data_IF_513456769733
#
_entry.id   IF_513456769733
#
_cell.length_a   1.000
_cell.length_b   1.000
_cell.length_c   1.000
_cell.angle_alpha   90.00
_cell.angle_beta   90.00
_cell.angle_gamma   90.00
#
_symmetry.space_group_name_H-M   'P 1'
#
loop_
_entity.id
_entity.type
_entity.pdbx_description
1 polymer ?
#
# COMPACT_ATOMS: atom_id res chain seq x y z
N UNK A 1 43.27 44.61 21.40
CA UNK A 1 42.72 43.19 21.75
C UNK A 1 41.63 43.88 20.88
N UNK A 2 41.86 42.47 19.77
CA UNK A 2 41.25 42.79 18.53
C UNK A 2 40.20 41.37 18.60
N UNK A 3 39.19 41.11 18.82
CA UNK A 3 38.28 40.00 18.75
C UNK A 3 37.95 39.04 17.55
N UNK A 4 38.56 38.76 17.33
CA UNK A 4 38.07 37.40 15.79
C UNK A 4 36.88 36.39 16.30
N UNK A 5 36.05 37.17 15.82
CA UNK A 5 34.62 36.69 15.63
C UNK A 5 34.68 35.59 14.94
N UNK A 6 34.63 34.68 15.73
CA UNK A 6 34.30 33.05 14.47
C UNK A 6 33.11 33.17 14.32
N UNK A 7 32.54 33.23 13.00
CA UNK A 7 31.55 33.15 12.66
C UNK A 7 31.20 31.47 12.26
N UNK A 8 30.50 30.65 12.60
CA UNK A 8 30.30 29.24 12.44
C UNK A 8 29.21 29.26 11.75
N UNK A 9 29.55 29.17 10.53
CA UNK A 9 27.94 29.15 9.04
C UNK A 9 27.80 27.97 9.47
N UNK A 10 26.78 27.36 10.38
CA UNK A 10 26.16 25.81 10.45
C UNK A 10 25.26 25.83 8.99
N UNK A 11 26.31 25.05 8.48
CA UNK A 11 25.19 24.47 6.61
C UNK A 11 24.80 23.10 7.57
N UNK A 12 23.40 23.69 7.55
CA UNK A 12 22.33 22.76 7.77
C UNK A 12 21.93 22.16 5.93
N UNK A 13 22.58 20.78 6.35
CA UNK A 13 22.49 19.72 5.39
C UNK A 13 21.00 19.54 5.01
N UNK A 14 20.31 19.97 4.16
CA UNK A 14 18.66 19.89 4.55
C UNK A 14 19.08 18.36 3.39
N UNK A 15 19.07 17.31 3.84
CA UNK A 15 18.95 15.66 3.99
C UNK A 15 17.41 15.80 3.33
N UNK A 16 17.22 15.89 1.93
CA UNK A 16 16.36 16.02 1.18
C UNK A 16 15.82 14.03 1.79
N UNK A 17 14.81 13.86 2.80
CA UNK A 17 14.17 12.20 3.10
C UNK A 17 13.52 12.00 1.89
N UNK A 18 14.06 10.73 1.15
CA UNK A 18 13.68 10.34 0.11
C UNK A 18 12.34 9.43 0.62
N UNK A 19 10.91 9.68 0.43
CA UNK A 19 9.68 8.99 1.37
C UNK A 19 8.88 8.49 0.14
N UNK A 20 8.88 6.32 0.59
CA UNK A 20 7.79 5.86 -0.28
C UNK A 20 6.78 5.96 0.52
N UNK A 21 5.27 5.87 0.07
CA UNK A 21 4.13 5.50 0.91
C UNK A 21 3.66 4.50 0.43
N UNK A 22 3.12 3.56 0.90
CA UNK A 22 2.18 2.67 0.36
C UNK A 22 0.72 2.91 1.61
N UNK A 23 -0.17 3.07 0.83
CA UNK A 23 -1.28 3.30 1.15
C UNK A 23 -2.43 2.05 0.78
N UNK A 24 -2.99 1.48 1.97
CA UNK A 24 -4.57 0.54 1.88
C UNK A 24 -5.37 1.67 1.32
N UNK A 25 -6.32 1.07 -0.05
CA UNK A 25 -7.17 1.86 -0.05
C UNK A 25 -8.44 0.38 -0.40
N UNK A 26 -8.52 -0.37 0.08
CA UNK A 26 -9.29 -1.54 0.63
C UNK A 26 -10.42 -1.44 1.77
N UNK A 27 -11.54 -1.39 1.45
CA UNK A 27 -12.33 -1.52 2.59
C UNK A 27 -12.21 -2.29 3.74
N UNK A 28 -11.98 -1.71 5.05
CA UNK A 28 -12.55 -2.29 5.96
C UNK A 28 -13.24 -3.56 6.10
N UNK A 29 -14.11 -3.48 5.32
CA UNK A 29 -15.18 -4.66 5.32
C UNK A 29 -15.45 -4.70 3.68
N UNK A 30 -15.80 -5.80 3.46
CA UNK A 30 -16.45 -6.39 2.26
C UNK A 30 -17.58 -7.36 2.17
N UNK A 31 -18.89 -7.08 1.62
CA UNK A 31 -19.84 -8.06 1.81
C UNK A 31 -19.64 -9.46 1.06
N UNK A 32 -20.40 -10.75 1.38
CA UNK A 32 -19.38 -11.97 1.22
C UNK A 32 -19.57 -11.68 -0.52
N UNK A 33 -18.88 -12.77 -0.81
CA UNK A 33 -19.42 -12.91 -2.55
C UNK A 33 -19.39 -14.11 -3.26
N UNK A 34 -20.38 -14.29 -4.41
CA UNK A 34 -20.31 -15.80 -4.62
C UNK A 34 -19.64 -16.29 -5.18
N UNK A 35 -18.53 -15.41 -5.84
CA UNK A 35 -16.87 -15.97 -6.28
C UNK A 35 -16.09 -16.16 -5.70
N UNK A 36 -16.21 -15.93 -4.18
CA UNK A 36 -14.85 -15.99 -3.48
C UNK A 36 -13.63 -15.12 -3.76
N UNK A 37 -14.12 -14.42 -4.43
CA UNK A 37 -12.88 -13.33 -5.32
C UNK A 37 -13.10 -11.90 -4.56
N UNK A 38 -12.78 -11.29 -3.66
CA UNK A 38 -12.48 -9.82 -3.18
C UNK A 38 -11.41 -8.79 -3.69
N UNK A 39 -11.87 -7.83 -4.17
CA UNK A 39 -10.28 -7.08 -4.72
C UNK A 39 -10.16 -6.11 -3.48
N UNK A 40 -8.89 -6.04 -3.46
CA UNK A 40 -7.73 -5.81 -2.90
C UNK A 40 -6.75 -4.39 -3.70
N UNK A 41 -6.89 -3.12 -3.07
CA UNK A 41 -6.07 -1.98 -3.79
C UNK A 41 -5.34 -1.63 -2.76
N UNK A 42 -3.94 -0.81 -3.60
CA UNK A 42 -3.36 0.07 -2.55
C UNK A 42 -2.90 1.39 -3.60
N UNK A 43 -2.31 2.34 -2.92
CA UNK A 43 -1.58 3.54 -3.63
C UNK A 43 -0.22 3.46 -3.22
N UNK A 44 0.48 3.40 -4.36
CA UNK A 44 2.28 3.57 -3.84
C UNK A 44 2.47 4.94 -4.70
N UNK A 45 3.05 5.76 -3.28
CA UNK A 45 3.60 7.05 -4.06
C UNK A 45 5.08 7.40 -3.58
N UNK A 46 5.79 7.91 -4.45
CA UNK A 46 7.43 7.89 -4.00
C UNK A 46 7.36 9.79 -4.72
N UNK A 47 8.33 10.10 -3.95
CA UNK A 47 9.14 11.49 -4.35
C UNK A 47 10.53 11.14 -4.92
N UNK A 48 11.04 10.05 -5.23
CA UNK A 48 12.36 9.34 -5.93
C UNK A 48 12.21 10.09 -7.27
N UNK A 49 12.98 10.42 -7.66
CA UNK A 49 12.99 10.60 -9.56
C UNK A 49 13.53 9.47 -10.21
N UNK A 50 14.58 8.39 -9.19
CA UNK A 50 15.50 7.70 -10.10
C UNK A 50 14.62 6.70 -10.09
N UNK A 51 13.46 6.70 -9.17
CA UNK A 51 12.31 5.04 -9.41
C UNK A 51 12.35 4.93 -10.64
N UNK A 52 12.48 3.75 -11.43
CA UNK A 52 12.16 3.10 -12.10
C UNK A 52 10.66 2.27 -11.62
N UNK A 53 9.58 2.98 -12.78
CA UNK A 53 8.06 3.02 -12.19
C UNK A 53 7.27 1.52 -13.33
N UNK A 54 8.14 1.19 -14.34
CA UNK A 54 8.03 0.65 -14.90
C UNK A 54 8.48 -1.12 -14.18
N UNK A 55 9.69 -0.95 -13.53
CA UNK A 55 10.16 -2.08 -12.75
C UNK A 55 9.05 -2.64 -11.42
N UNK A 56 8.43 -1.58 -11.11
CA UNK A 56 7.46 -2.12 -10.17
C UNK A 56 6.83 -3.60 -9.84
N UNK A 57 6.91 -4.43 -8.75
CA UNK A 57 6.16 -5.40 -8.86
C UNK A 57 5.33 -5.79 -7.20
N UNK A 58 4.43 -5.18 -7.16
CA UNK A 58 3.34 -4.80 -6.18
C UNK A 58 2.91 -6.71 -5.94
N UNK A 59 2.81 -6.66 -4.92
CA UNK A 59 2.50 -8.55 -3.96
C UNK A 59 1.51 -8.15 -2.92
N UNK A 60 0.22 -8.53 -3.04
CA UNK A 60 -1.23 -9.16 -1.74
C UNK A 60 -0.21 -10.14 -1.11
N UNK A 61 0.53 -10.04 0.11
CA UNK A 61 0.58 -11.36 1.18
C UNK A 61 -0.66 -11.38 1.66
N UNK A 62 -0.95 -12.44 1.70
CA UNK A 62 -2.28 -13.11 2.41
C UNK A 62 -2.10 -14.58 2.75
N UNK A 63 -2.21 -15.25 4.06
CA UNK A 63 -2.23 -16.46 4.34
C UNK A 63 -1.03 -16.96 3.51
N UNK A 64 0.25 -16.68 3.57
CA UNK A 64 1.81 -17.03 3.01
C UNK A 64 1.64 -17.25 1.54
N UNK A 65 0.54 -16.59 1.14
CA UNK A 65 0.20 -16.67 -0.45
C UNK A 65 0.65 -15.32 -1.32
N UNK A 66 1.20 -15.19 -2.07
CA UNK A 66 1.70 -14.17 -2.92
C UNK A 66 1.41 -13.41 -4.18
N UNK A 67 -0.07 -12.54 -4.22
CA UNK A 67 -1.08 -12.40 -5.42
C UNK A 67 -0.30 -10.93 -5.86
N UNK A 68 0.28 -11.21 -7.44
CA UNK A 68 0.68 -9.67 -8.16
C UNK A 68 -0.71 -9.02 -8.22
N UNK A 69 -0.20 -7.84 -7.87
CA UNK A 69 -1.32 -6.67 -8.77
C UNK A 69 -0.94 -5.98 -9.75
N UNK A 70 -2.11 -5.61 -10.07
CA UNK A 70 -1.76 -4.74 -11.79
C UNK A 70 -2.35 -3.27 -11.77
N UNK A 71 -1.89 -2.44 -12.54
CA UNK A 71 -2.05 -0.82 -12.06
C UNK A 71 -3.42 -1.25 -13.10
N UNK A 72 -3.97 0.09 -12.27
CA UNK A 72 -5.16 0.62 -12.71
C UNK A 72 -5.32 1.73 -13.55
N UNK A 73 -6.30 1.27 -15.10
CA UNK A 73 -5.89 2.59 -15.82
C UNK A 73 -5.84 3.86 -15.29
N UNK A 74 -6.72 4.37 -14.71
CA UNK A 74 -7.45 5.21 -14.97
C UNK A 74 -6.61 6.37 -13.26
N UNK A 75 -5.91 5.83 -12.54
CA UNK A 75 -5.39 6.37 -11.56
C UNK A 75 -4.02 6.09 -11.43
N UNK A 76 -2.62 7.02 -11.81
CA UNK A 76 -1.27 6.56 -11.37
C UNK A 76 -1.03 5.92 -9.37
N UNK A 77 -0.59 5.48 -9.56
CA UNK A 77 0.41 4.48 -8.41
C UNK A 77 -0.95 3.82 -7.83
N UNK A 78 -1.97 3.48 -8.74
CA UNK A 78 -2.71 2.77 -7.71
C UNK A 78 -2.75 1.23 -8.51
N UNK A 79 -2.59 0.52 -7.82
CA UNK A 79 -2.77 -1.09 -7.76
C UNK A 79 -3.82 -2.09 -7.20
N UNK A 80 -4.09 -3.41 -8.17
CA UNK A 80 -5.57 -3.64 -7.79
C UNK A 80 -5.16 -5.14 -7.85
N UNK A 81 -5.89 -6.39 -7.23
CA UNK A 81 -5.74 -7.51 -7.38
C UNK A 81 -7.22 -8.15 -7.06
N UNK A 82 -7.51 -9.46 -7.47
CA UNK A 82 -8.63 -10.19 -6.71
C UNK A 82 -7.65 -11.50 -5.82
N UNK A 83 -8.12 -11.27 -4.25
CA UNK A 83 -7.87 -12.50 -3.67
C UNK A 83 -8.75 -13.29 -3.54
N UNK A 84 -8.54 -14.68 -3.78
CA UNK A 84 -9.58 -15.78 -3.80
C UNK A 84 -9.16 -15.81 -1.97
N UNK A 85 -10.49 -16.14 -0.97
CA UNK A 85 -10.47 -16.51 0.23
C UNK A 85 -11.81 -17.29 0.32
N UNK A 86 -11.15 -18.48 0.85
CA UNK A 86 -12.09 -19.65 1.18
C UNK A 86 -13.91 -19.00 1.98
N UNK A 87 -14.17 -20.32 1.20
CA UNK A 87 -16.18 -20.02 2.26
C UNK A 87 -15.86 -19.63 3.51
N UNK A 88 -16.71 -19.28 4.55
CA UNK A 88 -16.62 -19.49 6.12
C UNK A 88 -15.53 -18.29 6.56
N UNK A 89 -14.53 -17.99 5.82
CA UNK A 89 -13.59 -16.48 6.25
C UNK A 89 -14.58 -15.49 6.33
N UNK A 90 -14.21 -15.29 8.07
CA UNK A 90 -15.06 -14.11 8.58
C UNK A 90 -13.85 -13.10 8.53
N UNK A 91 -12.64 -13.00 9.19
CA UNK A 91 -11.58 -11.94 8.47
C UNK A 91 -10.10 -12.84 8.06
N UNK A 92 -9.46 -11.95 7.43
CA UNK A 92 -8.37 -11.97 6.36
C UNK A 92 -7.03 -11.24 7.14
N UNK A 93 -5.72 -11.34 7.43
CA UNK A 93 -4.92 -10.34 7.46
C UNK A 93 -4.04 -10.05 6.27
N UNK A 94 -3.48 -9.25 5.85
CA UNK A 94 -2.59 -9.15 4.66
C UNK A 94 -1.70 -7.63 4.86
N UNK A 95 -0.52 -8.00 4.02
CA UNK A 95 -0.10 -6.73 3.65
C UNK A 95 0.31 -6.82 2.08
N UNK A 96 0.85 -5.21 1.83
CA UNK A 96 1.28 -5.14 0.93
C UNK A 96 3.24 -5.36 0.73
N UNK A 97 3.50 -5.90 -0.28
CA UNK A 97 4.96 -5.81 -1.30
C UNK A 97 5.44 -5.10 -2.40
N UNK A 98 5.99 -4.00 -2.35
CA UNK A 98 6.46 -3.16 -3.61
C UNK A 98 7.99 -3.91 -3.46
N UNK A 99 8.34 -4.23 -4.77
CA UNK A 99 9.47 -4.39 -5.02
C UNK A 99 9.86 -3.61 -6.39
N UNK A 100 10.70 -2.87 -6.34
CA UNK A 100 11.35 -1.71 -7.67
C UNK A 100 12.29 -1.61 -7.81
N UNK A 101 13.09 -1.22 -8.80
CA UNK A 101 14.39 -0.40 -9.05
C UNK A 101 14.79 0.75 -8.84
N UNK A 102 16.07 1.36 -9.13
CA UNK A 102 16.34 2.63 -9.04
C UNK A 102 17.34 2.85 -10.40
N UNK A 103 16.84 3.85 -10.98
CA UNK A 103 17.85 4.13 -12.20
C UNK A 103 18.60 5.24 -11.92
N UNK A 104 20.63 4.87 -11.51
CA UNK A 104 20.99 5.86 -11.45
C UNK A 104 22.12 5.84 -12.24
N UNK A 105 23.07 6.40 -13.21
CA UNK A 105 23.67 7.31 -14.04
C UNK A 105 24.54 5.92 -14.33
N UNK A 106 25.12 4.96 -13.49
CA UNK A 106 25.74 3.79 -13.97
C UNK A 106 25.45 2.23 -13.32
N UNK A 107 24.16 2.45 -12.37
CA UNK A 107 23.64 1.67 -11.55
C UNK A 107 22.67 1.15 -11.30
N UNK A 108 21.86 -0.13 -11.90
CA UNK A 108 20.42 -0.24 -11.31
C UNK A 108 20.61 -0.99 -9.54
N UNK A 109 19.63 -0.34 -8.64
CA UNK A 109 19.83 -1.46 -7.76
C UNK A 109 18.12 -1.36 -7.10
N UNK A 110 18.09 -2.60 -6.81
CA UNK A 110 16.82 -3.22 -6.42
C UNK A 110 16.36 -2.86 -5.02
N UNK A 111 15.70 -2.65 -4.84
CA UNK A 111 14.78 -2.19 -3.06
C UNK A 111 13.58 -2.86 -3.00
N UNK A 112 13.18 -2.44 -2.29
CA UNK A 112 11.37 -3.17 -1.65
C UNK A 112 11.16 -2.78 -0.49
N UNK A 113 9.23 -2.36 -0.57
CA UNK A 113 8.90 -1.91 0.39
C UNK A 113 7.99 -2.65 1.08
N UNK A 114 7.53 -2.71 2.02
CA UNK A 114 6.70 -3.90 3.36
C UNK A 114 5.73 -2.88 3.64
N UNK A 115 4.27 -2.69 3.48
CA UNK A 115 2.98 -2.44 4.50
C UNK A 115 3.21 -3.02 5.94
N UNK A 116 2.49 -1.93 6.66
CA UNK A 116 1.96 -2.76 7.56
C UNK A 116 1.05 -3.43 7.72
N UNK A 117 0.47 -4.45 8.27
CA UNK A 117 -0.70 -5.31 7.83
C UNK A 117 -1.70 -4.42 8.36
N UNK A 118 -2.94 -5.12 7.05
CA UNK A 118 -4.34 -5.17 7.37
C UNK A 118 -5.49 -6.00 7.49
N UNK A 119 -6.23 -6.01 7.64
CA UNK A 119 -7.30 -6.49 8.37
C UNK A 119 -8.26 -6.05 7.42
N UNK A 120 -9.30 -7.03 6.82
CA UNK A 120 -10.56 -7.18 6.01
C UNK A 120 -11.58 -7.98 6.54
N UNK A 121 -12.18 -7.44 6.67
CA UNK A 121 -13.55 -8.50 7.44
C UNK A 121 -14.83 -8.50 6.25
N UNK A 122 -15.02 -9.80 6.21
CA UNK A 122 -16.08 -10.66 5.55
C UNK A 122 -17.28 -10.51 6.37
N UNK A 123 -18.59 -9.71 5.58
CA UNK A 123 -19.77 -9.65 6.27
C UNK A 123 -20.79 -10.44 5.10
N UNK A 124 -21.44 -11.54 6.06
CA UNK A 124 -22.68 -11.68 5.45
C UNK A 124 -23.75 -10.37 5.12
N UNK A 125 -24.38 -10.84 3.79
CA UNK A 125 -25.28 -9.65 3.22
C UNK A 125 -26.39 -9.92 4.02
N UNK A 126 -26.96 -10.89 4.55
CA UNK A 126 -28.15 -10.83 5.80
C UNK A 126 -27.80 -10.12 6.87
N UNK A 127 -26.99 -9.67 7.24
CA UNK A 127 -26.98 -8.86 8.85
C UNK A 127 -27.13 -7.64 8.20
N UNK A 128 -26.96 -6.81 7.21
CA UNK A 128 -26.81 -5.68 7.08
C UNK A 128 -28.90 -5.50 7.10
N UNK A 129 -29.84 -5.64 6.49
CA UNK A 129 -30.99 -5.46 6.79
C UNK A 129 -31.34 -5.44 7.91
N UNK A 130 -30.95 -6.30 9.10
CA UNK A 130 -31.36 -5.91 10.90
C UNK A 130 -30.93 -4.63 11.15
N UNK A 131 -29.74 -3.79 10.88
CA UNK A 131 -29.18 -3.21 11.04
C UNK A 131 -29.92 -2.03 10.96
N UNK A 132 -30.78 -1.63 10.02
CA UNK A 132 -31.87 -0.73 9.47
C UNK A 132 -33.12 -0.48 9.66
N UNK A 133 -33.94 -1.77 10.37
CA UNK A 133 -35.21 -2.05 10.89
C UNK A 133 -35.06 -1.79 12.52
N UNK A 134 -33.94 -1.56 13.33
CA UNK A 134 -33.91 -1.03 15.16
C UNK A 134 -33.72 0.15 14.75
N UNK A 135 -34.00 1.53 14.04
CA UNK A 135 -33.70 2.79 13.98
C UNK A 135 -35.00 2.97 14.29
N UNK A 136 -35.90 2.40 13.56
CA UNK A 136 -37.19 3.33 13.26
C UNK A 136 -38.81 2.87 14.59
N UNK A 137 -38.28 2.93 15.94
CA UNK A 137 -38.96 2.03 17.05
C UNK A 137 -38.66 3.44 18.00
#
# INVERSE_FOLDING_TARGET
MRGIGFIFAMSFLLAGCTTSTITNLTPKQLPRTATGLYPIEAMFQSNQRTLDRESMRPLVICNNQAFPMRRTHLTKGRWETLVPIPDGTQVINYHFKFDYEYKAIRMRSADSKLSPPFQLQIVDSANTGNMLMEREE
#
